data_IF_190111278345
#
_entry.id   IF_190111278345
#
_cell.length_a   1.000
_cell.length_b   1.000
_cell.length_c   1.000
_cell.angle_alpha   90.00
_cell.angle_beta   90.00
_cell.angle_gamma   90.00
#
_symmetry.space_group_name_H-M   'P 1'
#
loop_
_entity.id
_entity.type
_entity.pdbx_description
1 polymer ?
#
# COMPACT_ATOMS: atom_id res chain seq x y z
N UNK A 1 -26.09 -41.35 -7.73
CA UNK A 1 -25.33 -39.93 -8.63
C UNK A 1 -23.98 -40.04 -8.62
N UNK A 2 -23.50 -39.88 -9.91
CA UNK A 2 -21.82 -40.20 -10.22
C UNK A 2 -21.26 -39.38 -9.02
N UNK A 3 -20.16 -39.44 -8.52
CA UNK A 3 -19.15 -38.68 -7.43
C UNK A 3 -18.79 -37.14 -8.43
N UNK A 4 -19.22 -35.87 -7.84
CA UNK A 4 -19.21 -34.68 -8.19
C UNK A 4 -17.82 -34.33 -8.02
N UNK A 5 -16.76 -34.39 -9.59
CA UNK A 5 -15.36 -33.91 -9.14
C UNK A 5 -14.99 -32.84 -8.43
N UNK A 6 -13.92 -31.76 -8.40
CA UNK A 6 -13.39 -30.94 -8.17
C UNK A 6 -14.45 -29.60 -8.74
N UNK A 7 -15.34 -28.76 -8.21
CA UNK A 7 -15.55 -27.58 -8.77
C UNK A 7 -14.97 -26.61 -8.32
N UNK A 8 -14.13 -25.82 -9.37
CA UNK A 8 -14.09 -24.46 -9.07
C UNK A 8 -14.29 -22.88 -9.94
N UNK A 9 -13.52 -22.14 -10.22
CA UNK A 9 -13.95 -20.84 -10.90
C UNK A 9 -13.66 -21.20 -12.37
N UNK A 10 -13.33 -22.82 -13.35
CA UNK A 10 -13.48 -23.05 -14.18
C UNK A 10 -14.88 -23.82 -15.15
N UNK A 11 -15.28 -24.03 -13.99
CA UNK A 11 -16.70 -25.11 -14.06
C UNK A 11 -17.64 -24.76 -13.11
N UNK A 12 -17.81 -24.24 -12.35
CA UNK A 12 -19.01 -23.63 -11.54
C UNK A 12 -20.44 -22.66 -11.99
N UNK A 13 -19.72 -22.49 -13.25
CA UNK A 13 -20.87 -21.41 -13.94
C UNK A 13 -21.62 -22.54 -14.81
N UNK A 14 -21.11 -23.46 -15.27
CA UNK A 14 -21.78 -24.72 -15.81
C UNK A 14 -21.90 -26.04 -15.36
N UNK A 15 -22.24 -25.85 -14.37
CA UNK A 15 -21.86 -27.20 -13.36
C UNK A 15 -23.13 -28.45 -13.86
N UNK A 16 -22.91 -29.58 -13.83
CA UNK A 16 -23.61 -30.38 -14.83
C UNK A 16 -23.93 -31.82 -13.76
N UNK A 17 -24.41 -32.53 -13.37
CA UNK A 17 -24.77 -33.37 -12.22
C UNK A 17 -25.07 -34.59 -12.84
N UNK A 18 -24.63 -35.69 -12.83
CA UNK A 18 -25.12 -36.58 -13.79
C UNK A 18 -25.47 -37.83 -12.59
N UNK A 19 -25.86 -38.97 -13.10
CA UNK A 19 -26.19 -40.20 -12.20
C UNK A 19 -26.68 -41.79 -13.31
N UNK A 20 -26.89 -42.53 -12.53
CA UNK A 20 -27.88 -43.50 -12.87
C UNK A 20 -29.33 -43.93 -11.66
N UNK A 21 -30.24 -44.55 -12.83
CA UNK A 21 -31.42 -45.16 -11.83
C UNK A 21 -32.20 -46.19 -12.11
N UNK A 22 -32.60 -46.89 -11.47
CA UNK A 22 -33.16 -47.75 -11.40
C UNK A 22 -34.79 -47.85 -10.95
N UNK A 23 -35.48 -48.58 -12.70
CA UNK A 23 -36.81 -48.49 -12.72
C UNK A 23 -37.34 -47.23 -12.32
N UNK A 24 -36.66 -46.13 -13.51
CA UNK A 24 -36.86 -44.59 -13.60
C UNK A 24 -36.72 -44.53 -15.35
N UNK A 25 -36.71 -44.82 -16.37
CA UNK A 25 -36.83 -44.83 -17.71
C UNK A 25 -38.16 -44.18 -17.71
N UNK A 26 -37.68 -42.70 -18.90
CA UNK A 26 -38.42 -42.26 -19.13
C UNK A 26 -39.35 -41.06 -18.06
N UNK A 27 -38.76 -41.21 -17.02
CA UNK A 27 -39.36 -40.34 -15.56
C UNK A 27 -38.61 -39.09 -15.44
N UNK A 28 -38.90 -38.24 -14.69
CA UNK A 28 -38.25 -37.07 -14.38
C UNK A 28 -37.76 -36.72 -13.02
N UNK A 29 -36.28 -36.63 -12.52
CA UNK A 29 -36.01 -36.64 -11.22
C UNK A 29 -35.28 -34.96 -11.11
N UNK A 30 -35.24 -34.64 -10.32
CA UNK A 30 -35.36 -33.22 -9.99
C UNK A 30 -33.47 -33.26 -9.14
N UNK A 31 -33.21 -32.44 -9.20
CA UNK A 31 -31.99 -32.31 -8.96
C UNK A 31 -31.69 -30.83 -8.21
N UNK A 32 -31.33 -31.10 -7.25
CA UNK A 32 -31.17 -29.57 -6.30
C UNK A 32 -29.75 -29.44 -5.50
N UNK A 33 -29.24 -28.22 -5.29
CA UNK A 33 -27.86 -28.46 -4.82
C UNK A 33 -27.93 -27.08 -3.66
N UNK A 34 -27.76 -27.35 -2.13
CA UNK A 34 -27.51 -26.77 -1.26
C UNK A 34 -26.39 -26.79 -0.30
N UNK A 35 -26.21 -25.06 0.39
CA UNK A 35 -25.43 -25.54 1.07
C UNK A 35 -25.44 -26.87 2.19
N UNK A 36 -24.26 -27.28 2.47
CA UNK A 36 -23.75 -28.16 3.53
C UNK A 36 -24.77 -27.96 4.92
N UNK A 37 -26.05 -28.52 5.21
CA UNK A 37 -26.59 -28.22 6.64
C UNK A 37 -27.31 -27.17 6.69
N UNK A 38 -27.68 -26.89 5.26
CA UNK A 38 -28.76 -26.34 4.85
C UNK A 38 -30.17 -26.77 4.06
N UNK A 39 -31.65 -26.37 4.71
CA UNK A 39 -32.58 -26.61 3.28
C UNK A 39 -33.03 -25.66 2.87
N UNK A 40 -32.28 -24.79 2.48
CA UNK A 40 -32.50 -23.49 1.10
C UNK A 40 -31.44 -24.21 -0.17
N UNK A 41 -32.66 -24.13 -1.43
CA UNK A 41 -31.94 -24.74 -2.41
C UNK A 41 -31.37 -23.37 -3.55
N UNK A 42 -29.92 -23.33 -3.93
CA UNK A 42 -28.87 -22.65 -4.32
C UNK A 42 -29.29 -22.66 -5.98
N UNK A 43 -29.10 -24.12 -6.46
CA UNK A 43 -29.46 -23.86 -7.87
C UNK A 43 -30.39 -25.23 -8.19
N UNK A 44 -31.33 -25.65 -8.87
CA UNK A 44 -32.13 -26.62 -9.00
C UNK A 44 -32.30 -26.57 -10.60
N UNK A 45 -32.52 -27.96 -10.67
CA UNK A 45 -33.36 -28.59 -12.22
C UNK A 45 -33.52 -29.75 -12.22
N UNK A 46 -33.91 -30.37 -13.75
CA UNK A 46 -34.68 -31.82 -13.42
C UNK A 46 -33.60 -32.22 -14.93
N UNK A 47 -34.05 -33.81 -14.65
CA UNK A 47 -33.04 -34.24 -16.36
C UNK A 47 -34.19 -35.96 -16.16
N UNK A 48 -34.44 -36.04 -17.56
CA UNK A 48 -35.43 -36.95 -17.52
C UNK A 48 -34.25 -38.21 -18.25
N UNK A 49 -34.72 -39.45 -17.26
CA UNK A 49 -33.86 -40.43 -17.47
C UNK A 49 -34.02 -41.37 -18.38
N UNK A 50 -32.76 -41.58 -19.34
CA UNK A 50 -32.71 -42.12 -20.22
C UNK A 50 -33.09 -44.02 -20.23
N UNK A 51 -33.51 -44.56 -21.59
CA UNK A 51 -33.65 -45.92 -21.25
C UNK A 51 -32.27 -46.78 -21.20
N UNK A 52 -32.09 -47.76 -20.29
CA UNK A 52 -30.85 -47.73 -19.10
C UNK A 52 -30.38 -47.06 -17.93
N UNK A 53 -31.40 -45.92 -17.82
CA UNK A 53 -31.52 -44.96 -16.42
C UNK A 53 -30.39 -43.94 -16.13
N UNK A 54 -30.07 -43.79 -17.24
CA UNK A 54 -28.85 -42.74 -17.33
C UNK A 54 -29.19 -41.56 -17.21
N UNK A 55 -28.78 -40.26 -16.61
CA UNK A 55 -29.72 -39.19 -16.52
C UNK A 55 -28.32 -37.59 -16.45
N UNK A 56 -28.82 -36.61 -17.11
CA UNK A 56 -27.83 -35.68 -16.85
C UNK A 56 -28.64 -34.33 -16.64
N UNK A 57 -28.35 -33.62 -15.67
CA UNK A 57 -29.24 -32.34 -15.73
C UNK A 57 -28.64 -31.38 -16.71
N UNK A 58 -28.98 -30.41 -16.69
CA UNK A 58 -28.61 -28.96 -17.53
C UNK A 58 -27.67 -28.51 -16.74
N UNK A 59 -26.75 -27.41 -16.88
CA UNK A 59 -25.85 -26.99 -16.69
C UNK A 59 -26.87 -25.56 -15.39
N UNK A 60 -26.09 -26.00 -14.21
CA UNK A 60 -26.52 -24.78 -13.23
C UNK A 60 -25.59 -23.72 -12.62
N UNK A 61 -25.70 -22.78 -12.32
CA UNK A 61 -24.58 -21.75 -12.14
C UNK A 61 -24.72 -21.68 -10.72
N UNK A 62 -23.59 -22.51 -9.94
CA UNK A 62 -23.10 -21.66 -8.82
C UNK A 62 -21.85 -20.51 -8.27
N UNK A 63 -21.23 -20.61 -9.41
CA UNK A 63 -20.37 -19.46 -9.33
C UNK A 63 -20.41 -18.00 -8.59
N UNK A 64 -21.53 -17.64 -8.18
CA UNK A 64 -22.27 -17.07 -7.69
C UNK A 64 -21.74 -17.25 -6.03
N UNK A 65 -21.36 -18.54 -5.38
CA UNK A 65 -21.58 -19.20 -4.35
C UNK A 65 -20.31 -19.00 -3.47
N UNK A 66 -20.28 -18.98 -2.19
CA UNK A 66 -19.53 -19.01 -1.32
C UNK A 66 -18.16 -20.30 -1.73
N UNK A 67 -16.82 -20.12 -1.51
CA UNK A 67 -16.40 -21.65 -0.96
C UNK A 67 -16.50 -22.26 -0.18
N UNK A 68 -16.92 -23.72 -0.12
CA UNK A 68 -17.61 -24.40 0.98
C UNK A 68 -18.22 -25.61 -0.07
N UNK A 69 -18.77 -26.67 1.31
CA UNK A 69 -19.24 -28.10 1.25
C UNK A 69 -20.44 -27.63 0.81
N UNK A 70 -21.09 -28.33 -0.22
CA UNK A 70 -21.96 -28.02 -0.78
C UNK A 70 -22.82 -29.98 -0.97
N UNK A 71 -24.68 -30.19 -0.99
CA UNK A 71 -25.08 -31.13 -0.72
C UNK A 71 -26.10 -31.36 -2.22
N UNK A 72 -25.63 -32.02 -3.01
CA UNK A 72 -26.57 -32.53 -4.42
C UNK A 72 -27.66 -33.04 -3.52
N UNK A 73 -28.94 -33.18 -3.55
CA UNK A 73 -30.37 -34.13 -3.21
C UNK A 73 -30.94 -34.36 -4.73
N UNK A 74 -31.14 -35.29 -5.12
CA UNK A 74 -31.98 -36.06 -6.04
C UNK A 74 -32.86 -36.91 -5.93
N UNK A 75 -34.14 -36.08 -6.37
CA UNK A 75 -35.20 -36.75 -5.82
C UNK A 75 -36.24 -36.88 -7.47
N UNK A 76 -36.54 -38.56 -7.28
CA UNK A 76 -37.56 -38.95 -8.28
C UNK A 76 -39.34 -39.54 -7.95
N UNK A 77 -39.75 -39.63 -8.61
CA UNK A 77 -40.84 -40.53 -8.33
C UNK A 77 -40.98 -41.42 -9.69
N UNK A 78 -40.90 -42.73 -9.55
CA UNK A 78 -41.29 -43.65 -10.91
C UNK A 78 -42.60 -43.97 -11.31
N UNK A 79 -42.86 -44.67 -11.92
CA UNK A 79 -44.28 -44.90 -12.70
C UNK A 79 -45.23 -46.02 -11.70
N UNK A 80 -44.57 -46.08 -10.54
CA UNK A 80 -45.46 -46.58 -9.45
C UNK A 80 -45.70 -46.14 -8.12
N UNK A 81 -45.66 -44.96 -8.49
CA UNK A 81 -45.57 -43.86 -7.71
C UNK A 81 -44.62 -44.11 -6.18
N UNK A 82 -43.42 -44.39 -6.62
CA UNK A 82 -42.61 -44.83 -5.52
C UNK A 82 -41.23 -44.05 -5.61
N UNK A 83 -41.49 -43.20 -4.59
CA UNK A 83 -40.02 -41.86 -4.34
C UNK A 83 -38.97 -42.59 -4.03
N UNK A 84 -37.83 -41.96 -4.07
CA UNK A 84 -36.79 -42.59 -4.07
C UNK A 84 -35.59 -41.06 -4.09
N UNK A 85 -34.82 -41.15 -2.96
CA UNK A 85 -33.86 -39.70 -2.68
C UNK A 85 -32.61 -39.96 -2.53
N UNK A 86 -31.79 -39.58 -2.69
CA UNK A 86 -30.17 -39.48 -3.02
C UNK A 86 -29.46 -38.49 -2.34
N UNK A 87 -27.95 -38.57 -2.23
CA UNK A 87 -27.24 -37.20 -1.48
C UNK A 87 -26.28 -37.30 -2.04
N UNK A 88 -25.09 -36.70 -2.60
CA UNK A 88 -24.02 -36.91 -2.49
C UNK A 88 -23.41 -35.48 -2.38
N UNK A 89 -22.04 -34.95 -1.39
CA UNK A 89 -21.35 -33.86 -1.29
C UNK A 89 -20.08 -33.74 -2.12
N UNK A 90 -20.41 -32.11 -2.68
CA UNK A 90 -19.03 -31.60 -3.08
C UNK A 90 -18.65 -30.78 -2.32
N UNK A 91 -17.19 -30.25 -3.05
CA UNK A 91 -16.21 -28.91 -2.62
C UNK A 91 -16.26 -27.93 -3.86
N UNK A 92 -16.75 -26.69 -3.68
CA UNK A 92 -16.48 -25.37 -4.50
C UNK A 92 -15.14 -24.60 -4.00
N UNK A 93 -14.23 -24.62 -4.35
CA UNK A 93 -13.26 -24.34 -4.45
C UNK A 93 -12.70 -23.13 -5.15
N UNK A 94 -13.06 -22.43 -5.08
CA UNK A 94 -13.08 -20.88 -6.52
C UNK A 94 -11.72 -20.21 -5.58
N UNK A 95 -10.83 -19.75 -7.10
CA UNK A 95 -9.92 -18.69 -5.99
C UNK A 95 -10.09 -17.91 -5.42
N UNK A 96 -9.17 -17.36 -4.77
CA UNK A 96 -9.56 -16.19 -3.40
C UNK A 96 -8.86 -14.76 -3.72
N UNK A 97 -9.76 -14.22 -3.88
CA UNK A 97 -9.34 -12.28 -4.24
C UNK A 97 -7.90 -12.19 -3.44
N UNK A 98 -7.10 -11.73 -4.46
CA UNK A 98 -5.46 -11.25 -4.35
C UNK A 98 -5.34 -9.48 -4.17
N UNK A 99 -4.60 -8.92 -3.40
CA UNK A 99 -4.33 -7.60 -3.66
C UNK A 99 -3.06 -7.29 -4.68
N UNK A 100 -3.77 -6.96 -5.68
CA UNK A 100 -2.36 -6.64 -7.20
C UNK A 100 -1.66 -5.85 -6.67
N UNK A 101 -2.30 -4.35 -6.08
CA UNK A 101 -1.08 -3.21 -6.46
C UNK A 101 -2.03 -2.35 -5.10
N UNK A 102 -0.55 -1.83 -4.30
CA UNK A 102 -1.03 -0.73 -3.09
C UNK A 102 -0.31 0.95 -3.76
N UNK A 103 -0.75 2.14 -3.86
CA UNK A 103 -0.53 3.41 -4.09
C UNK A 103 -0.72 4.25 -3.28
N UNK A 104 0.20 4.83 -2.32
CA UNK A 104 -0.16 6.54 -1.72
C UNK A 104 0.12 7.19 -2.43
N UNK A 105 -0.79 8.61 -2.11
CA UNK A 105 -0.81 9.86 -2.96
C UNK A 105 -1.25 10.90 -1.62
N UNK A 106 0.09 11.79 -1.41
CA UNK A 106 1.58 11.96 -2.20
C UNK A 106 2.39 10.56 -1.67
N UNK A 107 3.49 10.06 -2.41
CA UNK A 107 3.95 8.85 -2.13
C UNK A 107 4.65 9.04 -1.07
N UNK A 108 5.08 10.02 -0.24
CA UNK A 108 5.53 10.08 1.04
C UNK A 108 4.72 11.08 1.81
N UNK A 109 4.92 11.21 3.40
CA UNK A 109 3.89 12.26 3.82
C UNK A 109 4.62 12.52 4.73
N UNK A 110 4.07 13.69 5.78
CA UNK A 110 4.97 13.61 7.58
C UNK A 110 3.50 13.24 7.90
N UNK A 111 4.17 13.15 9.34
CA UNK A 111 3.47 12.39 10.26
C UNK A 111 2.36 13.94 10.72
N UNK A 112 1.09 13.30 11.56
CA UNK A 112 -0.11 13.97 11.38
C UNK A 112 -0.69 14.64 9.67
N UNK A 113 -0.22 14.65 8.77
CA UNK A 113 -0.70 14.95 7.79
C UNK A 113 -1.38 13.32 7.30
N UNK A 114 -2.64 13.93 5.98
CA UNK A 114 -3.50 13.25 5.44
C UNK A 114 -2.74 12.83 4.38
N UNK A 115 -2.71 11.31 3.82
CA UNK A 115 -2.21 10.56 2.87
C UNK A 115 -3.64 9.77 2.17
N UNK A 116 -3.80 9.86 0.82
CA UNK A 116 -4.56 8.86 -0.05
C UNK A 116 -3.77 7.23 0.16
N UNK A 117 -4.87 6.51 0.25
CA UNK A 117 -4.11 5.02 -0.10
C UNK A 117 -5.27 4.95 -0.94
N UNK A 118 -4.57 4.53 -2.11
CA UNK A 118 -5.24 3.39 -3.00
C UNK A 118 -4.82 1.54 -3.05
N UNK A 119 -5.51 1.29 -3.04
CA UNK A 119 -5.97 -0.30 -3.48
C UNK A 119 -6.41 -1.24 -4.53
N UNK A 120 -5.86 -2.04 -5.18
CA UNK A 120 -6.18 -2.10 -6.29
C UNK A 120 -6.14 -4.42 -6.32
N UNK A 121 -7.41 -4.28 -6.88
CA UNK A 121 -7.58 -6.05 -6.18
C UNK A 121 -7.75 -7.06 -7.57
N UNK A 122 -7.38 -8.17 -8.02
CA UNK A 122 -7.74 -9.22 -9.04
C UNK A 122 -9.15 -9.02 -9.44
N UNK A 123 -9.93 -9.20 -8.30
CA UNK A 123 -11.12 -9.48 -8.27
C UNK A 123 -12.14 -7.88 -7.77
N UNK A 124 -13.64 -7.92 -8.17
CA UNK A 124 -14.59 -7.16 -7.46
C UNK A 124 -14.43 -7.82 -6.54
N UNK A 125 -14.58 -6.54 -5.26
CA UNK A 125 -15.09 -7.04 -3.93
C UNK A 125 -15.76 -6.35 -3.25
N UNK A 126 -17.12 -6.64 -2.36
CA UNK A 126 -18.37 -6.44 -1.68
C UNK A 126 -17.63 -5.90 -0.34
N UNK A 127 -16.33 -6.01 0.35
CA UNK A 127 -15.65 -5.38 1.52
C UNK A 127 -14.08 -5.50 1.31
N UNK A 128 -14.02 -4.39 2.24
CA UNK A 128 -12.34 -4.59 2.34
C UNK A 128 -11.77 -3.78 3.86
N UNK A 129 -11.07 -4.13 4.45
CA UNK A 129 -10.47 -3.31 5.88
C UNK A 129 -8.99 -2.88 5.70
N UNK A 130 -8.67 -1.47 5.79
CA UNK A 130 -6.84 -1.49 5.87
C UNK A 130 -6.43 -0.72 7.26
N UNK A 131 -5.47 -0.89 7.12
CA UNK A 131 -4.77 0.04 8.33
C UNK A 131 -3.46 0.41 7.99
N UNK A 132 -3.12 1.78 8.20
CA UNK A 132 -1.47 2.43 8.09
C UNK A 132 -1.46 2.52 9.20
N UNK A 133 0.23 1.91 9.46
CA UNK A 133 0.94 1.74 10.69
C UNK A 133 -0.39 1.80 11.95
N UNK A 134 -1.20 0.78 12.01
CA UNK A 134 -2.42 1.04 12.92
C UNK A 134 -3.60 1.65 12.94
N UNK A 135 -3.38 2.98 12.07
CA UNK A 135 -4.31 3.90 11.86
C UNK A 135 -5.30 3.50 11.16
N UNK A 136 -7.18 3.34 10.97
CA UNK A 136 -7.38 2.83 10.25
C UNK A 136 -7.78 3.88 8.74
N UNK A 137 -7.73 3.17 8.00
CA UNK A 137 -8.09 3.71 6.67
C UNK A 137 -9.75 3.92 6.26
N UNK A 138 -10.16 4.90 5.91
CA UNK A 138 -11.54 4.86 5.83
C UNK A 138 -12.01 4.92 3.93
N UNK A 139 -11.91 3.31 3.47
CA UNK A 139 -11.81 3.03 2.36
C UNK A 139 -13.43 3.01 1.90
N UNK A 140 -13.31 3.76 0.80
CA UNK A 140 -14.60 3.64 -0.15
C UNK A 140 -14.24 3.24 -1.86
N UNK A 141 -15.21 2.45 -1.81
CA UNK A 141 -15.24 1.45 -3.66
C UNK A 141 -15.56 2.51 -4.55
N UNK A 142 -14.42 2.96 -5.46
CA UNK A 142 -14.79 3.05 -6.74
C UNK A 142 -15.88 3.01 -7.91
N UNK A 143 -15.93 3.34 -9.02
CA UNK A 143 -16.58 3.23 -10.21
C UNK A 143 -16.29 1.95 -10.38
N UNK A 144 -15.06 1.46 -10.50
CA UNK A 144 -14.43 -0.01 -10.52
C UNK A 144 -14.22 -0.65 -9.42
N UNK A 145 -15.37 -2.02 -9.09
CA UNK A 145 -15.41 -2.67 -8.12
C UNK A 145 -14.15 -3.32 -7.54
N UNK A 146 -13.07 -3.44 -8.36
CA UNK A 146 -11.24 -3.44 -8.10
C UNK A 146 -10.93 -2.56 -7.29
N UNK A 147 -11.20 -1.36 -7.49
CA UNK A 147 -10.56 -0.36 -7.02
C UNK A 147 -10.96 0.45 -5.29
N UNK A 148 -10.61 0.34 -4.34
CA UNK A 148 -11.01 1.02 -3.62
C UNK A 148 -9.59 2.00 -2.80
N UNK A 149 -10.51 3.71 -2.40
CA UNK A 149 -9.31 4.73 -1.98
C UNK A 149 -9.90 5.14 -0.58
N UNK A 150 -8.84 5.49 -0.29
CA UNK A 150 -9.32 6.10 1.41
C UNK A 150 -8.07 7.08 2.22
N UNK A 151 -8.38 7.74 3.14
CA UNK A 151 -7.48 9.26 3.40
C UNK A 151 -7.33 8.14 4.77
N UNK A 152 -6.48 8.83 5.41
CA UNK A 152 -5.67 8.46 6.49
C UNK A 152 -4.58 9.39 6.57
N UNK A 153 -4.86 9.86 8.24
CA UNK A 153 -3.50 10.63 8.85
C UNK A 153 -2.18 9.52 9.26
N UNK A 154 -0.97 10.18 8.66
CA UNK A 154 -0.05 9.01 9.12
C UNK A 154 0.12 9.43 10.43
N UNK A 155 0.27 8.11 11.13
CA UNK A 155 0.73 7.96 12.98
C UNK A 155 2.46 8.13 13.02
N UNK A 156 2.51 8.56 14.48
CA UNK A 156 3.74 8.73 15.01
C UNK A 156 4.39 7.48 14.96
N UNK A 157 5.35 7.70 14.66
CA UNK A 157 6.44 6.92 14.00
C UNK A 157 7.86 7.09 14.20
N UNK A 158 8.63 5.90 15.18
CA UNK A 158 10.00 6.35 14.91
C UNK A 158 10.57 5.67 13.76
N UNK A 159 9.85 5.00 12.73
CA UNK A 159 10.51 4.18 11.63
C UNK A 159 10.57 5.08 10.83
N UNK A 160 11.15 4.60 9.50
CA UNK A 160 11.60 5.30 8.06
C UNK A 160 10.30 5.20 7.44
N UNK A 161 9.93 4.17 7.73
CA UNK A 161 8.58 4.08 7.01
C UNK A 161 7.41 3.81 8.03
N UNK A 162 6.06 3.10 7.43
CA UNK A 162 4.48 2.46 7.90
C UNK A 162 4.20 1.83 7.11
N UNK A 163 3.99 0.64 7.61
CA UNK A 163 3.40 -0.34 7.21
C UNK A 163 1.75 -0.62 6.85
N UNK A 164 1.13 -0.67 5.85
CA UNK A 164 0.37 -0.67 5.26
C UNK A 164 -0.39 -2.48 5.91
N UNK A 165 -1.61 -2.69 6.33
CA UNK A 165 -1.87 -3.89 6.79
C UNK A 165 -3.35 -4.00 5.64
N UNK A 166 -3.53 -4.94 5.02
CA UNK A 166 -4.89 -5.12 4.08
C UNK A 166 -5.51 -6.06 4.44
N UNK A 167 -6.56 -6.41 4.95
CA UNK A 167 -7.29 -7.70 5.40
C UNK A 167 -8.60 -7.45 5.24
N UNK A 168 -9.40 -8.97 5.55
CA UNK A 168 -10.87 -8.62 5.37
C UNK A 168 -11.57 -8.00 4.20
N UNK A 169 -10.57 -8.53 3.25
CA UNK A 169 -11.33 -8.36 2.31
C UNK A 169 -12.08 -9.51 1.34
N UNK A 170 -13.02 -9.67 0.97
CA UNK A 170 -13.97 -10.57 0.07
C UNK A 170 -14.56 -10.08 -1.31
N UNK A 171 -14.33 -10.70 -1.72
CA UNK A 171 -14.96 -11.02 -3.40
C UNK A 171 -16.84 -11.10 -3.01
N UNK A 172 -17.19 -10.66 -4.39
CA UNK A 172 -18.51 -10.46 -4.75
C UNK A 172 -19.24 -12.26 -4.21
N UNK A 173 -18.56 -12.77 -4.22
CA UNK A 173 -19.21 -14.55 -3.73
C UNK A 173 -18.86 -14.74 -2.11
N UNK A 174 -18.18 -13.87 -2.03
CA UNK A 174 -18.10 -13.84 0.08
C UNK A 174 -16.66 -14.82 0.15
N UNK A 175 -15.89 -15.03 -0.44
CA UNK A 175 -14.78 -16.03 -0.18
C UNK A 175 -14.00 -14.50 0.06
N UNK A 176 -13.03 -15.49 1.21
CA UNK A 176 -12.09 -14.20 1.70
C UNK A 176 -10.32 -13.71 1.28
N UNK A 177 -9.99 -13.07 1.00
CA UNK A 177 -8.32 -12.93 0.72
C UNK A 177 -7.52 -13.20 1.58
N UNK A 178 -6.51 -13.81 1.50
CA UNK A 178 -5.21 -13.52 2.79
C UNK A 178 -5.06 -11.75 3.05
N UNK A 179 -4.50 -11.74 3.86
CA UNK A 179 -3.99 -10.83 4.90
C UNK A 179 -3.15 -10.10 4.45
N UNK A 180 -2.35 -9.16 3.66
CA UNK A 180 -1.28 -8.60 2.97
C UNK A 180 -0.68 -7.31 3.94
N UNK A 181 0.60 -7.73 4.24
CA UNK A 181 1.06 -6.66 4.87
C UNK A 181 2.78 -6.10 4.26
N UNK A 182 2.71 -6.42 2.55
CA UNK A 182 3.76 -6.21 2.08
C UNK A 182 4.32 -4.74 1.42
N UNK A 183 3.45 -3.84 1.77
CA UNK A 183 3.41 -2.86 1.49
C UNK A 183 3.57 -1.60 2.12
N UNK A 184 4.60 -0.89 2.74
CA UNK A 184 4.67 0.20 3.41
C UNK A 184 4.66 1.61 2.62
N UNK A 185 4.65 3.20 3.16
CA UNK A 185 5.03 4.30 2.79
C UNK A 185 6.04 4.89 3.49
N UNK A 186 6.85 5.27 2.88
CA UNK A 186 8.14 6.25 3.53
C UNK A 186 7.40 7.38 4.27
N UNK A 187 7.76 8.10 5.36
CA UNK A 187 7.92 9.13 6.49
C UNK A 187 8.48 9.67 5.52
N UNK A 188 7.87 11.03 5.30
CA UNK A 188 8.78 12.67 4.54
C UNK A 188 9.88 12.67 5.91
N UNK A 189 11.55 12.86 5.82
CA UNK A 189 12.08 13.02 7.01
C UNK A 189 12.03 14.70 7.18
N UNK A 190 12.95 15.15 8.10
CA UNK A 190 12.89 16.43 8.04
C UNK A 190 14.10 17.28 8.62
N UNK A 191 15.18 18.22 8.40
CA UNK A 191 15.67 19.37 8.56
C UNK A 191 15.44 20.26 8.80
N UNK A 192 16.63 20.70 10.43
CA UNK A 192 16.51 21.90 10.71
C UNK A 192 17.43 22.67 11.25
N UNK A 193 18.39 23.67 10.53
CA UNK A 193 19.63 24.45 10.82
C UNK A 193 19.26 25.26 12.10
N UNK A 194 20.29 24.99 12.83
CA UNK A 194 20.67 25.91 14.00
C UNK A 194 21.11 27.37 13.81
N UNK A 195 20.14 28.42 14.41
CA UNK A 195 20.51 29.76 13.75
C UNK A 195 21.89 29.92 13.67
N UNK A 196 22.60 30.90 12.71
CA UNK A 196 23.81 30.89 12.18
C UNK A 196 24.53 32.10 12.63
N UNK A 197 25.11 31.89 13.54
CA UNK A 197 25.07 33.36 14.56
C UNK A 197 26.12 34.47 13.99
N UNK A 198 26.65 35.37 14.43
CA UNK A 198 27.53 36.39 14.05
C UNK A 198 28.38 36.10 13.73
N UNK A 199 28.81 35.91 11.41
CA UNK A 199 29.76 35.23 11.14
C UNK A 199 30.58 36.87 11.07
N UNK A 200 32.17 36.97 11.44
CA UNK A 200 32.84 38.05 11.12
C UNK A 200 34.38 37.42 10.64
N UNK A 201 35.05 38.49 11.27
CA UNK A 201 36.66 38.10 10.90
C UNK A 201 37.48 36.90 11.80
N UNK A 202 37.03 36.19 12.79
CA UNK A 202 37.49 36.17 13.73
C UNK A 202 37.09 34.39 13.80
N UNK A 203 35.74 33.78 13.09
CA UNK A 203 34.92 32.69 12.42
C UNK A 203 35.01 32.50 11.19
N UNK A 204 34.95 33.58 10.12
CA UNK A 204 34.66 33.28 8.74
C UNK A 204 35.72 32.23 7.93
N UNK A 205 36.95 32.12 8.51
CA UNK A 205 37.72 31.01 7.73
C UNK A 205 37.93 29.92 8.09
N UNK A 206 36.63 29.61 8.88
CA UNK A 206 36.16 27.84 9.49
C UNK A 206 34.67 28.42 10.23
N UNK A 207 33.82 28.33 9.14
CA UNK A 207 32.45 28.58 9.50
C UNK A 207 31.82 27.12 9.26
N UNK A 208 31.54 27.01 10.48
CA UNK A 208 30.61 25.59 10.69
C UNK A 208 29.03 25.79 10.68
N UNK A 209 28.24 25.03 9.99
CA UNK A 209 27.01 25.23 10.07
C UNK A 209 26.20 24.29 10.83
N UNK A 210 25.40 24.15 12.05
CA UNK A 210 24.92 22.72 12.67
C UNK A 210 23.51 22.58 12.45
N UNK A 211 23.03 21.61 13.16
CA UNK A 211 21.48 21.17 12.80
C UNK A 211 20.83 19.96 13.27
N UNK A 212 19.58 20.09 13.50
CA UNK A 212 19.15 18.56 13.80
C UNK A 212 18.50 18.16 12.17
N UNK A 213 18.19 17.09 12.47
CA UNK A 213 16.84 16.23 11.29
C UNK A 213 15.74 15.00 12.32
N UNK A 214 15.44 14.43 11.14
CA UNK A 214 14.38 13.40 12.00
C UNK A 214 14.93 12.40 10.43
N UNK A 215 15.19 10.86 10.84
CA UNK A 215 15.16 9.98 9.64
C UNK A 215 16.51 10.21 8.73
N UNK A 216 17.52 10.55 9.49
CA UNK A 216 18.38 10.88 8.84
C UNK A 216 19.80 10.24 9.08
N UNK A 217 19.70 9.71 10.37
CA UNK A 217 20.76 8.55 11.03
C UNK A 217 22.08 7.70 10.04
N UNK A 218 23.30 8.28 9.99
CA UNK A 218 24.02 7.87 9.51
C UNK A 218 24.52 7.98 7.96
N UNK A 219 22.85 8.87 7.80
CA UNK A 219 23.25 9.59 6.00
C UNK A 219 23.99 10.60 5.75
N UNK A 220 24.26 11.23 5.02
CA UNK A 220 25.31 12.72 4.47
C UNK A 220 24.26 13.67 4.36
N UNK A 221 24.31 14.38 4.48
CA UNK A 221 23.53 16.11 4.37
C UNK A 221 24.84 16.91 3.62
N UNK A 222 24.29 17.57 2.11
CA UNK A 222 25.16 18.62 1.85
C UNK A 222 25.15 19.85 2.56
N UNK A 223 25.83 21.13 2.44
CA UNK A 223 25.70 22.15 3.34
C UNK A 223 26.22 23.57 1.95
N UNK A 224 25.07 23.90 1.17
CA UNK A 224 25.62 24.76 0.27
C UNK A 224 25.60 26.11 0.68
N UNK A 225 26.48 27.41 0.81
CA UNK A 225 26.43 28.52 1.25
C UNK A 225 26.35 29.37 -0.41
N UNK A 226 25.23 29.86 -0.51
CA UNK A 226 25.22 30.77 -2.10
C UNK A 226 24.88 32.38 -0.68
N UNK A 227 25.55 33.68 -2.06
CA UNK A 227 25.03 34.92 -1.68
C UNK A 227 23.28 34.86 -2.38
N UNK A 228 22.78 35.90 -0.86
CA UNK A 228 21.48 36.49 -1.27
C UNK A 228 21.09 36.50 -2.62
N UNK A 229 20.20 36.13 -3.06
CA UNK A 229 19.37 35.70 -4.32
C UNK A 229 19.90 35.73 -5.47
N UNK A 230 20.86 34.48 -5.20
CA UNK A 230 21.93 33.98 -5.95
C UNK A 230 21.57 32.54 -6.50
N UNK A 231 22.13 31.73 -7.39
CA UNK A 231 21.92 29.97 -7.14
C UNK A 231 23.51 29.89 -7.29
N UNK A 232 24.88 30.45 -7.23
CA UNK A 232 25.68 30.14 -7.38
C UNK A 232 26.35 30.19 -5.84
N UNK A 233 26.79 28.54 -6.05
CA UNK A 233 27.31 28.01 -4.41
C UNK A 233 29.15 28.86 -4.50
N UNK A 234 29.09 29.53 -3.48
CA UNK A 234 30.27 30.16 -2.91
C UNK A 234 31.19 29.05 -2.01
N UNK A 235 30.80 28.28 -0.58
CA UNK A 235 31.32 27.71 -0.23
C UNK A 235 30.25 26.48 0.12
N UNK A 236 30.93 24.78 -0.01
CA UNK A 236 30.33 24.01 0.51
C UNK A 236 30.92 23.15 1.44
N UNK A 237 29.99 22.13 2.25
CA UNK A 237 30.26 21.64 3.44
C UNK A 237 29.51 20.10 3.39
N UNK A 238 29.45 19.47 3.79
CA UNK A 238 29.05 17.86 4.17
C UNK A 238 29.15 17.42 5.50
N UNK A 239 28.02 16.81 6.27
CA UNK A 239 28.19 16.36 7.40
C UNK A 239 27.59 14.96 7.24
N UNK A 240 27.91 13.85 8.51
CA UNK A 240 26.93 12.67 8.59
C UNK A 240 26.47 13.31 9.92
N UNK A 241 25.04 12.79 9.67
CA UNK A 241 24.02 13.00 10.71
C UNK A 241 24.60 11.77 11.77
N UNK A 242 24.49 11.65 13.24
CA UNK A 242 24.71 11.27 14.20
C UNK A 242 23.05 10.82 14.76
N UNK A 243 23.69 9.37 15.65
CA UNK A 243 22.55 8.81 15.89
C UNK A 243 21.45 9.96 16.98
N UNK A 244 20.42 9.87 16.46
CA UNK A 244 19.92 11.00 17.08
C UNK A 244 19.61 12.26 16.74
N UNK A 245 19.80 12.17 15.42
CA UNK A 245 19.83 13.46 14.33
C UNK A 245 20.30 14.49 14.05
N UNK A 246 21.62 14.57 15.09
CA UNK A 246 22.27 16.15 15.35
C UNK A 246 23.68 15.40 14.01
N UNK A 247 23.70 17.19 13.65
CA UNK A 247 25.14 16.61 12.57
C UNK A 247 25.61 18.11 12.54
N UNK A 248 26.95 18.20 12.15
CA UNK A 248 27.39 19.77 12.22
C UNK A 248 28.43 18.87 10.32
N UNK A 249 28.38 20.37 9.66
CA UNK A 249 29.32 20.21 8.53
C UNK A 249 30.68 20.54 9.19
N UNK A 250 31.59 20.12 7.84
CA UNK A 250 32.60 20.53 7.58
C UNK A 250 32.81 21.99 7.64
N UNK A 251 33.81 22.50 8.07
CA UNK A 251 34.47 23.63 7.89
C UNK A 251 34.44 24.26 6.79
N UNK A 252 33.79 25.63 6.23
CA UNK A 252 34.17 26.42 4.86
C UNK A 252 34.71 27.68 5.15
N UNK A 253 35.22 28.06 4.44
CA UNK A 253 36.13 29.44 4.50
C UNK A 253 35.18 30.13 3.47
N UNK A 254 34.77 31.38 4.61
CA UNK A 254 34.19 32.67 3.86
C UNK A 254 34.96 34.03 4.46
N UNK A 255 36.30 34.02 4.49
CA UNK A 255 36.69 34.81 4.83
C UNK A 255 37.32 35.93 3.58
N UNK A 256 37.45 35.75 2.29
CA UNK A 256 37.67 36.28 0.94
C UNK A 256 35.94 36.82 0.80
N UNK A 257 35.11 36.29 1.28
CA UNK A 257 33.80 37.06 0.95
C UNK A 257 33.70 38.39 0.88
N UNK A 258 32.77 38.80 0.33
CA UNK A 258 32.27 40.25 0.79
C UNK A 258 31.31 40.21 1.64
N UNK A 259 31.33 41.39 2.94
CA UNK A 259 30.08 41.50 3.53
C UNK A 259 28.66 41.90 3.09
N UNK A 260 28.01 41.03 3.55
CA UNK A 260 26.67 40.75 3.05
C UNK A 260 25.47 39.59 3.54
N UNK A 261 24.43 39.79 3.06
CA UNK A 261 23.37 38.10 3.59
C UNK A 261 23.87 37.20 2.51
N UNK A 262 23.86 35.78 3.52
CA UNK A 262 24.02 34.77 2.59
C UNK A 262 22.65 33.93 2.95
N UNK A 263 22.28 32.93 1.85
CA UNK A 263 21.69 31.96 2.00
C UNK A 263 22.13 30.31 2.63
N UNK A 264 22.18 29.54 3.67
CA UNK A 264 23.03 28.48 3.45
C UNK A 264 21.61 27.30 3.19
N UNK A 265 21.83 26.60 2.50
CA UNK A 265 20.97 25.38 1.95
C UNK A 265 21.63 24.35 2.20
N UNK A 266 20.63 23.06 3.04
CA UNK A 266 21.12 21.85 3.47
C UNK A 266 20.33 20.68 2.64
N UNK A 267 20.30 20.03 2.02
CA UNK A 267 20.00 19.05 2.02
C UNK A 267 20.40 17.48 1.89
N UNK A 268 19.77 16.49 2.08
CA UNK A 268 20.18 15.07 2.18
C UNK A 268 18.78 14.36 1.78
N UNK A 269 18.96 13.17 1.68
CA UNK A 269 18.44 12.01 1.03
C UNK A 269 18.17 11.30 2.02
N UNK A 270 16.87 10.40 2.55
CA UNK A 270 17.53 9.41 3.70
C UNK A 270 17.55 7.89 3.15
N UNK A 271 17.49 7.00 4.18
CA UNK A 271 17.64 5.48 3.52
C UNK A 271 16.65 5.04 2.79
N UNK A 272 15.28 5.74 2.76
CA UNK A 272 14.00 5.57 2.06
C UNK A 272 13.74 6.01 0.53
N UNK A 273 15.06 7.17 0.36
CA UNK A 273 15.17 7.91 -0.94
C UNK A 273 14.22 9.02 -0.95
N UNK A 274 13.63 9.52 0.37
CA UNK A 274 13.16 10.41 0.55
C UNK A 274 14.12 11.88 0.88
N UNK A 275 14.12 12.89 0.01
CA UNK A 275 14.80 14.46 0.09
C UNK A 275 13.95 15.02 0.84
N UNK A 276 15.15 15.70 1.73
CA UNK A 276 14.50 17.09 2.61
C UNK A 276 15.44 18.02 2.09
N UNK A 277 14.99 19.07 2.19
CA UNK A 277 16.01 20.90 1.82
C UNK A 277 15.46 21.78 3.14
N UNK A 278 16.14 22.35 3.71
CA UNK A 278 16.19 23.15 4.43
C UNK A 278 16.58 24.51 4.22
N UNK A 279 16.83 25.68 4.72
CA UNK A 279 17.52 27.35 4.17
C UNK A 279 16.94 28.06 5.25
N UNK A 280 18.62 28.75 5.46
CA UNK A 280 18.56 29.68 6.51
C UNK A 280 19.11 30.99 6.02
N UNK A 281 19.27 32.14 6.52
CA UNK A 281 19.92 33.50 6.21
C UNK A 281 20.94 33.30 7.07
N UNK A 282 22.29 34.27 7.02
CA UNK A 282 22.92 34.86 7.79
C UNK A 282 23.89 35.71 7.49
N UNK A 283 24.15 36.96 8.08
CA UNK A 283 25.32 37.92 7.91
C UNK A 283 26.42 37.75 7.97
N UNK A 284 27.41 37.99 6.82
CA UNK A 284 28.94 38.22 7.25
C UNK A 284 29.37 39.55 7.14
N UNK A 285 29.53 39.74 7.94
CA UNK A 285 30.33 41.15 8.80
C UNK A 285 31.26 41.41 9.16
N UNK A 286 32.54 41.19 8.47
CA UNK A 286 33.52 41.05 8.38
C UNK A 286 34.54 42.73 8.82
N UNK A 287 35.44 43.12 9.61
CA UNK A 287 36.10 44.65 9.96
C UNK A 287 36.89 45.02 8.25
N UNK A 288 36.29 45.81 7.82
CA UNK A 288 37.17 46.38 7.02
C UNK A 288 38.84 47.11 6.71
N UNK A 289 38.90 46.56 5.69
CA UNK A 289 40.75 46.55 5.76
C UNK A 289 40.77 48.40 5.97
N UNK A 290 41.63 48.49 7.32
CA UNK A 290 42.53 49.80 7.06
C UNK A 290 43.60 50.06 7.02
N UNK A 291 43.61 51.16 6.30
CA UNK A 291 45.43 51.81 6.04
C UNK A 291 45.36 52.75 7.33
N UNK A 292 46.67 52.41 7.97
CA UNK A 292 47.21 52.62 9.38
C UNK A 292 48.02 53.91 8.78
N UNK A 293 49.11 54.01 7.74
CA UNK A 293 49.68 55.02 7.02
C UNK A 293 50.22 55.02 5.79
N UNK A 294 50.36 56.66 5.18
CA UNK A 294 50.97 56.89 4.07
C UNK A 294 51.91 57.64 4.29
N UNK A 295 53.25 57.28 3.37
CA UNK A 295 54.30 58.39 4.28
C UNK A 295 55.11 58.72 2.23
N UNK A 296 54.85 59.92 2.42
CA UNK A 296 55.11 60.47 1.04
C UNK A 296 56.87 60.89 1.51
N UNK A 297 57.66 60.10 0.16
CA UNK A 297 58.95 60.62 0.31
C UNK A 297 59.50 61.41 -0.76
N UNK A 298 59.31 62.85 -0.72
CA UNK A 298 59.64 63.80 -1.66
C UNK A 298 60.89 63.34 -2.08
N UNK A 299 61.44 63.33 -3.96
CA UNK A 299 62.70 63.27 -4.64
C UNK A 299 63.05 64.87 -4.54
#
# INVERSE_FOLDING_TARGET
ITPVGNVDSSNAAALQITGTSSRFDGQTVSVEIKAQGSETVIASDSATVQSGGAWTSNAMDISGEPNGTYTVVVTGTNASNVEATESINFTLAQALPTLSNATFNPTHQAEGQSVTVRLEFDKALQAVSAELGGSAVTLTKTADAKVWTGDVVVPVSSELTVGLVVKDYQDLSGNTGAEDRSHSMPITPTLAITPVGNVDSSNAAALQITGTSSRFDGQTVSVEIKAQDSETVIASGSATVQSGGAWTSSTMDMSDQLNGTYTVVVTGTNASNVEATESTNFTLAQALPTLTSATFNPT
#
